data_IF_058054138287
#
_entry.id   IF_058054138287
#
_cell.length_a   1.000
_cell.length_b   1.000
_cell.length_c   1.000
_cell.angle_alpha   90.00
_cell.angle_beta   90.00
_cell.angle_gamma   90.00
#
_symmetry.space_group_name_H-M   'P 1'
#
loop_
_entity.id
_entity.type
_entity.pdbx_description
1 polymer ?
#
# COMPACT_ATOMS: atom_id res chain seq x y z
N UNK A 1 -2.48 -49.90 -9.52
CA UNK A 1 -2.12 -48.78 -9.80
C UNK A 1 -2.82 -47.94 -10.28
N UNK A 2 -3.34 -47.01 -9.50
CA UNK A 2 -4.39 -46.22 -9.96
C UNK A 2 -4.04 -44.35 -9.34
N UNK A 3 -3.40 -44.10 -10.42
CA UNK A 3 -2.64 -42.66 -10.08
C UNK A 3 -4.10 -41.88 -9.68
N UNK A 4 -3.92 -41.24 -8.80
CA UNK A 4 -4.85 -39.89 -8.26
C UNK A 4 -4.27 -38.66 -8.88
N UNK A 5 -4.87 -37.75 -9.14
CA UNK A 5 -3.70 -36.23 -9.55
C UNK A 5 -3.84 -35.64 -8.36
N UNK A 6 -3.16 -35.34 -7.90
CA UNK A 6 -2.35 -34.55 -6.97
C UNK A 6 -3.92 -33.67 -6.69
N UNK A 7 -3.51 -32.75 -5.32
CA UNK A 7 -4.67 -31.84 -5.38
C UNK A 7 -4.29 -30.36 -4.49
N UNK A 8 -4.59 -29.32 -5.28
CA UNK A 8 -4.05 -28.05 -5.05
C UNK A 8 -2.80 -26.97 -5.15
N UNK A 9 -2.75 -26.72 -5.84
CA UNK A 9 -1.69 -25.43 -5.93
C UNK A 9 -2.17 -24.66 -5.68
N UNK A 10 -1.27 -23.33 -4.89
CA UNK A 10 -1.49 -22.24 -4.21
C UNK A 10 -2.74 -20.80 -5.46
N UNK A 11 -3.62 -20.52 -4.62
CA UNK A 11 -4.38 -19.48 -5.59
C UNK A 11 -3.50 -18.70 -6.28
N UNK A 12 -4.23 -19.19 -7.84
CA UNK A 12 -3.30 -18.32 -8.40
C UNK A 12 -3.88 -16.85 -9.18
N UNK A 13 -5.17 -16.13 -7.85
CA UNK A 13 -5.30 -15.33 -8.24
C UNK A 13 -4.24 -13.91 -8.05
N UNK A 14 -4.40 -12.91 -8.61
CA UNK A 14 -3.51 -11.96 -8.09
C UNK A 14 -3.70 -10.96 -7.02
N UNK A 15 -2.60 -11.00 -6.53
CA UNK A 15 -2.29 -10.28 -5.06
C UNK A 15 -2.75 -8.82 -5.27
N UNK A 16 -3.05 -7.81 -3.88
CA UNK A 16 -3.69 -6.57 -3.73
C UNK A 16 -3.01 -5.53 -3.90
N UNK A 17 -1.28 -6.14 -4.26
CA UNK A 17 -0.18 -5.11 -5.02
C UNK A 17 -0.05 -5.07 -6.70
N UNK A 18 -0.56 -6.20 -7.31
CA UNK A 18 -0.63 -6.39 -8.47
C UNK A 18 -1.64 -6.05 -8.91
N UNK A 19 -3.25 -6.24 -8.20
CA UNK A 19 -4.39 -5.41 -8.65
C UNK A 19 -4.36 -3.96 -8.77
N UNK A 20 -3.24 -3.72 -7.58
CA UNK A 20 -2.76 -1.82 -7.63
C UNK A 20 -2.28 -1.45 -8.61
N UNK A 21 -1.26 -2.06 -9.51
CA UNK A 21 -0.35 -1.95 -10.21
C UNK A 21 -1.33 -2.16 -11.53
N UNK A 22 -1.91 -2.75 -11.70
CA UNK A 22 -2.84 -3.07 -12.57
C UNK A 22 -3.51 -1.63 -13.39
N UNK A 23 -4.70 -1.37 -12.32
CA UNK A 23 -4.99 -0.07 -11.83
C UNK A 23 -4.77 1.15 -11.93
N UNK A 24 -3.39 1.04 -11.82
CA UNK A 24 -2.37 2.73 -11.93
C UNK A 24 -2.29 2.94 -13.15
N UNK A 25 -2.11 1.34 -14.22
CA UNK A 25 -1.45 1.34 -15.23
C UNK A 25 -2.82 1.37 -16.45
N UNK A 26 -3.92 1.44 -15.79
CA UNK A 26 -5.16 2.00 -16.60
C UNK A 26 -5.49 3.31 -17.03
N UNK A 27 -4.76 4.33 -15.65
CA UNK A 27 -5.17 5.74 -15.73
C UNK A 27 -4.46 6.24 -17.14
N UNK A 28 -3.19 5.87 -16.65
CA UNK A 28 -2.37 6.67 -18.90
C UNK A 28 -1.88 5.73 -19.35
N UNK A 29 -1.26 5.77 -20.40
CA UNK A 29 -0.22 5.04 -21.36
C UNK A 29 1.49 5.56 -20.61
N UNK A 30 1.10 6.89 -20.21
CA UNK A 30 2.20 7.67 -19.06
C UNK A 30 2.79 6.88 -18.08
N UNK A 31 1.49 6.54 -17.54
CA UNK A 31 1.65 5.93 -16.11
C UNK A 31 2.05 4.04 -15.65
N UNK A 32 1.34 3.58 -16.88
CA UNK A 32 1.50 2.34 -17.79
C UNK A 32 3.10 2.21 -17.96
N UNK A 33 3.29 3.17 -18.07
CA UNK A 33 4.90 3.16 -18.85
C UNK A 33 5.64 2.92 -17.29
N UNK A 34 5.43 3.43 -16.70
CA UNK A 34 5.48 3.73 -15.17
C UNK A 34 5.93 2.81 -14.06
N UNK A 35 5.12 1.69 -14.57
CA UNK A 35 4.76 0.84 -13.33
C UNK A 35 5.09 -0.70 -13.87
N UNK A 36 6.08 -1.59 -12.46
CA UNK A 36 6.67 -2.60 -12.89
C UNK A 36 5.53 -3.59 -13.31
N UNK A 37 5.69 -3.98 -14.72
CA UNK A 37 4.76 -5.99 -14.22
C UNK A 37 4.96 -6.77 -13.16
N UNK A 38 5.42 -6.38 -12.26
CA UNK A 38 5.72 -7.77 -10.63
C UNK A 38 6.01 -6.67 -9.79
N UNK A 39 5.89 -7.01 -8.62
CA UNK A 39 6.53 -6.30 -7.45
C UNK A 39 7.81 -6.19 -7.26
N UNK A 40 8.02 -5.10 -7.18
CA UNK A 40 9.03 -4.73 -6.94
C UNK A 40 9.82 -5.12 -5.58
N UNK A 41 10.78 -5.71 -5.94
CA UNK A 41 11.88 -5.75 -4.66
C UNK A 41 12.31 -5.10 -4.25
N UNK A 42 11.77 -3.39 -3.75
CA UNK A 42 12.61 -2.64 -3.03
C UNK A 42 13.44 -3.21 -2.64
N UNK A 43 14.70 -2.13 -2.48
CA UNK A 43 15.90 -1.48 -1.40
C UNK A 43 15.04 -1.33 -0.45
N UNK A 44 15.48 -1.78 0.91
CA UNK A 44 14.85 -1.43 1.55
C UNK A 44 15.53 0.70 1.94
N UNK A 45 14.87 1.33 2.40
CA UNK A 45 15.23 2.77 2.17
C UNK A 45 15.13 2.68 3.98
N UNK A 46 15.91 3.10 4.86
CA UNK A 46 15.77 3.32 6.55
C UNK A 46 15.25 2.27 7.02
N UNK A 47 14.73 2.58 8.59
CA UNK A 47 14.43 1.43 9.31
C UNK A 47 13.11 1.17 9.01
N UNK A 48 12.17 1.58 8.25
CA UNK A 48 10.68 1.25 7.77
C UNK A 48 10.70 0.07 8.12
N UNK A 49 9.99 -0.61 9.02
CA UNK A 49 9.80 -2.30 9.17
C UNK A 49 8.72 -2.86 7.97
N UNK A 50 8.52 -3.78 7.52
CA UNK A 50 7.73 -4.38 6.91
C UNK A 50 6.13 -4.38 7.50
N UNK A 51 5.29 -3.31 7.38
CA UNK A 51 3.75 -3.36 7.58
C UNK A 51 2.97 -4.14 6.62
N UNK A 52 2.46 -5.31 6.99
CA UNK A 52 1.62 -6.62 6.74
C UNK A 52 0.25 -5.94 6.92
N UNK A 53 -0.51 -5.96 5.57
CA UNK A 53 -1.89 -5.67 5.50
C UNK A 53 -2.24 -6.77 5.36
N UNK A 54 -2.73 -6.77 6.66
CA UNK A 54 -3.78 -8.79 7.11
C UNK A 54 -5.04 -8.14 7.66
N UNK A 55 -5.97 -9.25 7.98
CA UNK A 55 -7.04 -9.27 9.18
C UNK A 55 -8.08 -8.19 9.19
N UNK A 56 -7.77 -7.61 8.32
CA UNK A 56 -8.66 -6.57 7.90
C UNK A 56 -10.55 -6.65 8.11
N UNK A 57 -11.37 -5.48 8.35
CA UNK A 57 -12.38 -6.04 7.78
C UNK A 57 -12.78 -6.33 6.14
N UNK A 58 -13.66 -6.76 6.09
CA UNK A 58 -14.05 -7.07 4.51
C UNK A 58 -14.49 -6.07 3.78
N UNK A 59 -13.74 -6.31 1.99
CA UNK A 59 -13.69 -4.96 1.57
C UNK A 59 -12.87 -3.78 1.87
N UNK A 60 -12.16 -3.67 2.40
CA UNK A 60 -11.16 -2.69 3.01
C UNK A 60 -9.75 -2.83 2.51
N UNK A 61 -9.04 -4.29 2.20
CA UNK A 61 -7.71 -4.78 1.88
C UNK A 61 -7.43 -3.78 0.54
N UNK A 62 -7.64 -3.80 -0.84
CA UNK A 62 -7.51 -3.15 -1.69
C UNK A 62 -7.68 -1.55 -1.37
N UNK A 63 -8.30 -0.98 -1.10
CA UNK A 63 -8.40 -0.01 -0.70
C UNK A 63 -7.05 0.77 0.53
N UNK A 64 -6.85 -0.20 1.57
CA UNK A 64 -5.76 0.47 2.62
C UNK A 64 -3.99 -0.05 1.63
N UNK A 65 -4.37 -1.26 0.67
CA UNK A 65 -3.18 -1.18 -0.27
C UNK A 65 -2.80 -0.33 -0.86
N UNK A 66 -3.46 0.48 -1.20
CA UNK A 66 -3.64 1.81 -2.52
C UNK A 66 -3.08 2.56 -1.57
N UNK A 67 -3.61 3.11 -0.40
CA UNK A 67 -2.98 4.10 0.34
C UNK A 67 -1.50 3.88 1.30
N UNK A 68 -1.39 2.81 1.65
CA UNK A 68 0.21 1.96 1.53
C UNK A 68 0.59 2.41 0.64
N UNK A 69 0.85 1.82 -0.52
CA UNK A 69 1.59 1.90 -1.68
C UNK A 69 1.71 4.03 -2.19
N UNK A 70 0.84 4.82 -1.44
CA UNK A 70 0.81 5.96 -1.75
C UNK A 70 1.73 6.67 -0.68
N UNK A 71 1.46 5.78 0.15
CA UNK A 71 2.85 6.15 1.20
C UNK A 71 4.64 5.96 1.07
N UNK A 72 4.20 4.74 0.31
CA UNK A 72 6.13 4.17 0.26
C UNK A 72 6.23 5.35 -1.28
N UNK A 73 5.07 5.90 -1.78
CA UNK A 73 5.66 6.76 -2.88
C UNK A 73 6.30 7.60 -2.62
N UNK A 74 5.60 8.28 -1.47
CA UNK A 74 6.08 9.74 -0.98
C UNK A 74 7.25 9.45 0.19
N UNK A 75 7.47 8.55 0.68
CA UNK A 75 7.92 8.44 1.78
C UNK A 75 9.14 7.41 1.71
N UNK A 76 9.02 6.14 0.73
CA UNK A 76 9.78 5.24 0.91
C UNK A 76 10.16 4.59 -0.25
N UNK A 77 10.27 3.15 -0.62
CA UNK A 77 10.01 2.61 -1.40
C UNK A 77 8.81 2.02 -1.95
N UNK A 78 8.19 2.58 -3.55
CA UNK A 78 7.54 2.30 -4.30
C UNK A 78 7.68 0.56 -4.25
N UNK A 79 6.57 -0.18 -4.86
CA UNK A 79 6.45 -1.44 -4.87
C UNK A 79 6.02 -1.82 -6.42
N UNK A 80 4.93 -0.67 -7.04
CA UNK A 80 4.71 -0.83 -8.23
C UNK A 80 5.18 -0.16 -9.12
N UNK A 81 6.10 1.26 -8.77
CA UNK A 81 6.92 2.10 -9.71
C UNK A 81 8.22 1.29 -10.04
N UNK A 82 8.69 1.76 -11.49
CA UNK A 82 10.21 1.51 -11.53
C UNK A 82 10.99 2.50 -10.94
N UNK A 83 12.40 2.13 -10.55
CA UNK A 83 12.92 3.22 -9.76
C UNK A 83 13.27 4.44 -10.59
N UNK A 84 13.51 4.53 -11.64
CA UNK A 84 14.07 5.87 -12.53
C UNK A 84 12.22 6.28 -13.21
N UNK A 85 11.50 7.03 -12.18
CA UNK A 85 9.84 7.38 -12.53
C UNK A 85 10.89 8.94 -11.91
N UNK A 86 10.05 9.80 -12.97
CA UNK A 86 10.25 11.15 -12.80
C UNK A 86 9.44 11.72 -11.29
N UNK A 87 10.42 12.67 -10.56
CA UNK A 87 9.79 12.93 -8.89
C UNK A 87 8.27 13.24 -9.52
N UNK A 88 8.05 14.45 -10.25
CA UNK A 88 6.61 14.81 -10.53
C UNK A 88 5.45 13.67 -10.75
N UNK A 89 5.92 12.69 -11.45
CA UNK A 89 4.68 11.43 -12.06
C UNK A 89 4.49 10.92 -10.84
N UNK A 90 5.48 10.22 -10.10
CA UNK A 90 5.63 9.78 -8.86
C UNK A 90 4.71 10.20 -7.68
N UNK A 91 4.91 11.92 -7.71
CA UNK A 91 3.82 12.70 -6.46
C UNK A 91 2.65 12.22 -6.69
N UNK A 92 2.29 12.59 -8.30
CA UNK A 92 0.63 12.41 -8.83
C UNK A 92 0.26 11.01 -8.44
N UNK A 93 1.31 10.23 -8.86
CA UNK A 93 0.47 8.44 -8.06
C UNK A 93 0.19 7.80 -7.11
N UNK A 94 1.41 8.63 -6.29
CA UNK A 94 1.25 8.57 -4.58
C UNK A 94 -0.12 9.29 -4.72
N UNK A 95 -0.95 10.28 -4.81
CA UNK A 95 -1.76 11.18 -4.74
C UNK A 95 -2.96 10.47 -4.79
N UNK A 96 -2.76 9.94 -6.12
CA UNK A 96 -3.83 9.12 -7.01
C UNK A 96 -3.91 7.99 -5.85
N UNK A 97 -2.76 6.86 -5.42
CA UNK A 97 -2.95 6.32 -4.35
C UNK A 97 -3.73 6.50 -3.13
N UNK A 98 -3.58 7.55 -2.78
CA UNK A 98 -4.23 7.77 -1.65
C UNK A 98 -6.38 7.87 -1.92
N UNK A 99 -6.21 9.10 -2.95
CA UNK A 99 -7.55 9.12 -3.50
C UNK A 99 -8.26 8.30 -3.55
N UNK A 100 -7.74 7.37 -4.75
CA UNK A 100 -8.69 5.84 -5.04
C UNK A 100 -9.09 4.98 -3.80
N UNK A 101 -7.60 4.35 -3.01
CA UNK A 101 -7.83 4.19 -1.97
C UNK A 101 -9.35 4.72 -0.79
N UNK A 102 -9.16 5.93 -0.57
CA UNK A 102 -9.91 6.41 0.41
C UNK A 102 -11.16 6.33 -0.25
N UNK A 103 -11.55 5.89 -1.74
CA UNK A 103 -12.37 5.81 -2.31
C UNK A 103 -12.86 4.73 -2.41
N UNK A 104 -12.62 3.63 -2.30
CA UNK A 104 -12.68 2.37 -2.40
C UNK A 104 -13.15 1.97 -1.06
N UNK A 105 -12.98 2.25 0.09
CA UNK A 105 -13.01 1.89 1.74
C UNK A 105 -14.25 2.98 1.56
N UNK A 106 -14.74 4.27 1.30
CA UNK A 106 -16.05 5.05 0.77
C UNK A 106 -16.84 4.13 0.53
N UNK A 107 -16.85 3.33 -0.15
CA UNK A 107 -17.91 2.93 -1.33
C UNK A 107 -17.63 1.21 -0.92
N UNK A 108 -17.19 0.83 0.66
CA UNK A 108 -17.30 -0.41 1.09
C UNK A 108 -18.06 0.56 2.24
N UNK A 109 -18.82 1.46 2.28
CA UNK A 109 -19.60 1.92 3.52
C UNK A 109 -19.02 1.88 4.69
N UNK A 110 -17.45 2.06 4.81
CA UNK A 110 -17.27 2.22 5.87
C UNK A 110 -16.19 3.35 6.45
N UNK A 111 -17.10 4.78 6.82
CA UNK A 111 -16.79 5.80 7.15
C UNK A 111 -15.93 5.85 8.15
N UNK A 112 -15.96 5.06 9.40
CA UNK A 112 -14.67 5.31 10.17
C UNK A 112 -13.49 5.30 9.75
N UNK A 113 -13.49 3.83 8.99
CA UNK A 113 -12.00 3.19 8.34
C UNK A 113 -11.77 4.88 7.57
N UNK A 114 -12.23 5.44 6.83
CA UNK A 114 -12.27 6.48 6.17
C UNK A 114 -11.57 7.82 7.02
N UNK A 115 -12.20 7.78 8.16
CA UNK A 115 -11.63 8.91 8.90
C UNK A 115 -9.97 8.64 9.96
N UNK A 116 -10.05 6.94 9.88
CA UNK A 116 -8.73 6.85 10.65
C UNK A 116 -7.82 6.58 9.70
N UNK A 117 -8.08 6.40 8.55
CA UNK A 117 -7.01 6.56 7.40
C UNK A 117 -6.37 7.69 6.74
N UNK A 118 -7.45 8.72 6.50
CA UNK A 118 -7.36 9.95 6.53
C UNK A 118 -6.24 10.93 7.50
N UNK A 119 -6.79 10.09 8.79
CA UNK A 119 -5.82 10.90 9.68
C UNK A 119 -4.64 10.20 10.15
N UNK A 120 -4.33 9.11 9.60
CA UNK A 120 -3.19 8.11 9.52
C UNK A 120 -2.26 8.85 7.73
N UNK A 121 -3.01 9.26 6.92
CA UNK A 121 -2.36 10.24 5.72
C UNK A 121 -1.66 11.48 6.51
N UNK A 122 -2.41 12.49 7.13
CA UNK A 122 -2.23 13.60 7.58
C UNK A 122 -0.50 13.12 8.23
N UNK A 123 -1.14 12.23 9.78
CA UNK A 123 0.16 11.95 10.53
C UNK A 123 1.17 11.52 10.02
N UNK A 124 1.29 10.45 9.11
CA UNK A 124 2.38 10.31 8.03
C UNK A 124 3.40 11.61 7.38
N UNK A 125 2.22 11.87 7.08
CA UNK A 125 3.01 13.54 5.75
C UNK A 125 3.18 13.90 7.09
N UNK A 126 3.05 14.58 7.94
CA UNK A 126 3.32 15.55 9.36
C UNK A 126 5.09 14.57 9.63
N UNK A 127 5.00 13.31 9.84
CA UNK A 127 6.37 12.25 10.34
C UNK A 127 7.27 12.80 9.29
N UNK A 128 6.58 12.98 7.99
CA UNK A 128 7.87 12.62 7.30
C UNK A 128 8.65 13.76 6.89
N UNK A 129 8.02 15.07 7.55
CA UNK A 129 8.90 16.36 7.45
C UNK A 129 10.00 16.38 8.63
N UNK A 130 10.23 15.39 9.99
CA UNK A 130 10.76 15.31 10.63
C UNK A 130 11.90 14.71 10.26
N UNK A 131 13.20 15.18 10.74
CA UNK A 131 14.56 14.76 10.11
C UNK A 131 14.63 13.16 10.66
N UNK A 132 15.44 12.45 9.59
CA UNK A 132 15.44 10.97 10.02
C UNK A 132 16.23 11.21 11.62
N UNK A 133 15.25 9.31 12.14
CA UNK A 133 16.05 9.56 13.71
C UNK A 133 17.47 8.40 13.30
N UNK A 134 18.84 8.57 13.59
CA UNK A 134 19.29 7.90 13.89
C UNK A 134 19.19 6.42 15.42
N UNK A 135 19.44 5.46 14.77
CA UNK A 135 19.57 4.13 15.74
C UNK A 135 18.68 3.00 15.11
N UNK A 136 18.30 2.54 15.78
CA UNK A 136 17.62 0.98 15.70
C UNK A 136 16.13 1.39 16.26
N UNK A 137 15.30 2.28 16.46
CA UNK A 137 13.93 2.78 16.89
C UNK A 137 13.38 2.25 15.68
N UNK A 138 12.03 1.65 15.71
CA UNK A 138 10.76 1.56 14.36
C UNK A 138 10.87 2.83 14.19
N UNK A 139 10.86 3.02 13.06
CA UNK A 139 10.09 4.64 12.19
C UNK A 139 8.38 4.68 12.79
N UNK A 140 8.71 5.86 13.18
CA UNK A 140 7.10 6.43 13.43
C UNK A 140 6.03 6.15 12.51
N UNK A 141 6.32 6.14 11.68
CA UNK A 141 5.50 6.23 10.72
C UNK A 141 5.07 4.88 10.12
N UNK A 142 5.89 4.05 10.34
CA UNK A 142 5.08 2.43 11.13
C UNK A 142 4.84 1.82 11.58
N UNK A 143 4.80 3.05 13.08
CA UNK A 143 3.79 2.96 14.09
C UNK A 143 2.88 3.49 13.68
N UNK A 144 3.11 4.56 13.27
CA UNK A 144 1.11 5.14 12.93
C UNK A 144 0.42 4.12 12.50
N UNK A 145 0.86 3.59 11.21
CA UNK A 145 0.59 2.26 10.47
C UNK A 145 0.09 1.03 11.21
N UNK A 146 0.67 0.69 12.02
CA UNK A 146 0.14 -0.44 12.78
C UNK A 146 -0.38 0.18 13.92
N UNK A 147 -0.30 1.14 14.53
CA UNK A 147 -1.89 1.40 15.10
C UNK A 147 -3.08 1.51 14.21
N UNK A 148 -3.18 1.93 13.27
CA UNK A 148 -4.44 2.21 12.06
C UNK A 148 -4.32 0.80 11.77
N UNK A 149 -3.52 0.09 11.51
CA UNK A 149 -4.22 -1.14 11.26
C UNK A 149 -4.98 -2.37 12.15
N UNK A 150 -4.61 -1.77 13.52
CA UNK A 150 -5.34 -2.58 14.86
C UNK A 150 -6.42 -2.00 15.02
N UNK A 151 -6.99 -0.62 14.56
CA UNK A 151 -8.03 -0.20 14.79
C UNK A 151 -9.19 -0.76 13.74
N UNK A 152 -8.31 -0.68 12.15
CA UNK A 152 -9.34 -1.28 10.95
C UNK A 152 -9.43 -2.88 10.75
N UNK A 153 -8.81 -3.72 11.86
CA UNK A 153 -9.33 -5.04 11.88
C UNK A 153 -10.61 -5.42 12.62
N UNK A 154 -10.88 -6.40 12.62
CA UNK A 154 -12.22 -7.46 13.24
C UNK A 154 -12.89 -6.37 14.21
N UNK A 155 -13.87 -6.06 14.07
CA UNK A 155 -14.60 -5.17 15.27
C UNK A 155 -15.07 -6.35 16.48
N UNK A 156 -15.22 -6.22 17.64
CA UNK A 156 -15.65 -7.32 18.69
C UNK A 156 -16.96 -7.26 18.67
#
# INVERSE_FOLDING_TARGET
MSDTPSTNSPDDSPSDVQLLAARIAEVSAQWNSAVTSGVAAGKRQGNLRAVQVAGLRDGLSLGVEGIREGWLIHSGVSRVLKDNVSGGLSLLVGDYCYAAGLCDIAAAGDLDAVSTLADLIATVAELALEAPRDGDAPDPGTLAWEAALAELGPKA
#
